data_IF_745843931973
#
_entry.id   IF_745843931973
#
_cell.length_a   1.000
_cell.length_b   1.000
_cell.length_c   1.000
_cell.angle_alpha   90.00
_cell.angle_beta   90.00
_cell.angle_gamma   90.00
#
_symmetry.space_group_name_H-M   'P 1'
#
loop_
_entity.id
_entity.type
_entity.pdbx_description
1 polymer ?
#
# COMPACT_ATOMS: atom_id res chain seq x y z
N UNK A 1 -2.70 -16.81 10.71
CA UNK A 1 -3.08 -16.07 9.48
C UNK A 1 -4.51 -15.17 9.64
N UNK A 2 -5.09 -15.34 9.86
CA UNK A 2 -6.80 -14.49 10.02
C UNK A 2 -6.88 -13.51 10.95
N UNK A 3 -5.99 -13.82 11.92
CA UNK A 3 -5.98 -12.66 13.31
C UNK A 3 -5.23 -11.39 12.14
N UNK A 4 -4.19 -11.34 11.92
CA UNK A 4 -3.72 -10.66 10.71
C UNK A 4 -4.84 -9.87 9.77
N UNK A 5 -5.50 -10.51 9.21
CA UNK A 5 -6.60 -9.98 8.60
C UNK A 5 -7.27 -9.38 8.76
N UNK A 6 -7.86 -9.36 10.09
CA UNK A 6 -8.81 -8.81 11.21
C UNK A 6 -8.24 -7.18 11.19
N UNK A 7 -6.68 -7.33 11.80
CA UNK A 7 -6.33 -6.67 12.77
C UNK A 7 -5.64 -5.33 11.10
N UNK A 8 -5.54 -5.72 9.81
CA UNK A 8 -5.14 -5.03 8.44
C UNK A 8 -6.52 -4.34 8.15
N UNK A 9 -7.73 -5.31 8.07
CA UNK A 9 -8.86 -4.37 7.73
C UNK A 9 -9.06 -3.48 8.41
N UNK A 10 -8.90 -3.66 10.14
CA UNK A 10 -9.41 -2.40 11.22
C UNK A 10 -8.72 -1.29 10.82
N UNK A 11 -7.08 -2.12 10.81
CA UNK A 11 -6.68 -0.43 10.08
C UNK A 11 -6.50 0.28 9.32
N UNK A 12 -6.73 -0.76 7.98
CA UNK A 12 -7.32 0.10 6.68
C UNK A 12 -8.83 1.15 6.75
N UNK A 13 -9.88 0.28 7.55
CA UNK A 13 -10.96 1.36 7.48
C UNK A 13 -10.38 2.42 8.69
N UNK A 14 -9.69 2.26 9.72
CA UNK A 14 -9.52 3.24 10.42
C UNK A 14 -8.64 4.62 9.46
N UNK A 15 -7.75 3.80 9.08
CA UNK A 15 -6.98 4.95 8.04
C UNK A 15 -7.76 5.83 6.85
N UNK A 16 -8.85 5.04 6.46
CA UNK A 16 -9.46 5.67 5.38
C UNK A 16 -10.74 6.42 6.03
N UNK A 17 -11.89 5.76 6.95
CA UNK A 17 -12.37 6.51 7.75
C UNK A 17 -12.03 7.79 8.31
N UNK A 18 -11.30 7.58 9.52
CA UNK A 18 -10.89 8.86 10.71
C UNK A 18 -9.82 9.44 9.81
N UNK A 19 -8.63 8.96 9.38
CA UNK A 19 -7.44 10.18 9.03
C UNK A 19 -8.19 10.08 7.66
N UNK A 20 -8.66 10.45 6.80
CA UNK A 20 -9.14 10.60 5.41
C UNK A 20 -10.11 11.66 5.64
N UNK A 21 -11.08 11.24 6.51
CA UNK A 21 -12.33 12.23 6.35
C UNK A 21 -11.72 13.60 7.19
N UNK A 22 -11.33 13.23 8.89
CA UNK A 22 -10.81 14.39 9.72
C UNK A 22 -9.90 15.19 8.72
N UNK A 23 -9.01 14.68 7.83
CA UNK A 23 -7.68 15.62 7.12
C UNK A 23 -8.83 16.09 5.96
N UNK A 24 -9.63 15.72 5.26
CA UNK A 24 -10.41 16.34 4.20
C UNK A 24 -11.24 17.54 4.79
N UNK A 25 -12.19 17.09 5.87
CA UNK A 25 -13.24 17.97 6.20
C UNK A 25 -12.17 19.05 7.43
N UNK A 26 -11.14 18.97 7.56
CA UNK A 26 -10.80 20.40 8.48
C UNK A 26 -9.60 21.05 7.92
N UNK A 27 -9.05 20.80 6.34
CA UNK A 27 -7.77 21.25 5.48
C UNK A 27 -6.58 21.34 7.02
N UNK A 28 -6.54 21.08 8.16
CA UNK A 28 -5.71 21.78 8.54
C UNK A 28 -4.62 20.67 8.70
N UNK A 29 -4.19 20.01 7.78
CA UNK A 29 -3.04 18.99 7.88
C UNK A 29 -2.37 18.94 6.50
N UNK A 30 -1.46 19.18 6.38
CA UNK A 30 -0.72 18.89 4.70
C UNK A 30 -0.81 17.55 4.59
N UNK A 31 -0.49 17.42 3.12
CA UNK A 31 -0.14 15.84 2.67
C UNK A 31 0.74 15.03 3.34
N UNK A 32 1.89 15.41 3.45
CA UNK A 32 2.94 15.19 4.45
C UNK A 32 2.73 14.87 6.05
N UNK A 33 1.88 16.12 6.81
CA UNK A 33 1.34 15.91 8.49
C UNK A 33 0.41 14.87 8.36
N UNK A 34 -0.29 14.62 7.55
CA UNK A 34 -1.20 13.61 7.08
C UNK A 34 -0.55 12.03 7.43
N UNK A 35 0.36 11.42 5.84
CA UNK A 35 1.22 10.59 6.10
C UNK A 35 1.97 10.24 7.52
N UNK A 36 2.79 11.49 8.04
CA UNK A 36 3.61 11.01 9.37
C UNK A 36 2.48 10.19 10.04
N UNK A 37 1.17 10.83 10.12
CA UNK A 37 0.16 10.14 11.33
C UNK A 37 -0.35 9.09 11.07
N UNK A 38 -0.56 8.40 9.88
CA UNK A 38 -0.70 7.35 9.17
C UNK A 38 0.27 6.43 9.27
N UNK A 39 1.51 6.73 9.41
CA UNK A 39 2.81 6.05 9.59
C UNK A 39 2.62 5.54 10.82
N UNK A 40 2.81 6.40 11.98
CA UNK A 40 3.44 6.66 13.13
C UNK A 40 1.83 5.70 13.97
N UNK A 41 0.54 5.92 14.05
CA UNK A 41 0.25 5.14 14.70
C UNK A 41 -0.19 4.01 13.53
N UNK A 42 0.79 3.23 12.26
CA UNK A 42 0.37 1.99 12.28
C UNK A 42 1.96 1.44 12.90
N UNK A 43 2.52 1.80 13.44
CA UNK A 43 3.90 0.94 14.05
C UNK A 43 3.56 0.22 15.00
N UNK A 44 2.54 0.83 16.09
CA UNK A 44 2.19 -0.28 17.30
C UNK A 44 2.07 -1.20 16.77
N UNK A 45 0.65 -1.39 15.90
CA UNK A 45 0.18 -2.39 14.88
C UNK A 45 1.44 -3.49 14.65
N UNK A 46 1.97 -3.06 14.00
CA UNK A 46 3.39 -3.69 13.21
C UNK A 46 4.87 -4.19 14.46
N UNK A 47 4.42 -3.92 15.47
CA UNK A 47 5.32 -4.11 16.84
C UNK A 47 4.88 -5.09 17.14
N UNK A 48 3.58 -4.87 17.55
CA UNK A 48 2.69 -6.46 17.89
C UNK A 48 2.43 -7.19 17.44
N UNK A 49 2.27 -6.82 15.77
CA UNK A 49 2.52 -8.25 15.02
C UNK A 49 4.09 -8.85 14.48
N UNK A 50 5.39 -8.14 14.77
CA UNK A 50 6.08 -8.73 15.13
C UNK A 50 6.37 -9.22 15.83
N UNK A 51 6.05 -8.90 17.27
CA UNK A 51 6.46 -10.01 18.70
C UNK A 51 5.43 -11.22 18.61
N UNK A 52 4.30 -10.87 17.76
CA UNK A 52 3.15 -12.30 17.80
C UNK A 52 4.12 -13.43 16.86
N UNK A 53 4.68 -13.09 15.83
CA UNK A 53 5.76 -13.68 14.82
C UNK A 53 6.94 -14.27 14.77
N UNK A 54 7.40 -13.94 16.15
CA UNK A 54 8.35 -14.15 16.87
C UNK A 54 9.95 -13.18 15.90
N UNK A 55 9.38 -12.45 15.02
CA UNK A 55 10.59 -11.92 14.69
C UNK A 55 11.46 -11.18 14.74
N UNK A 56 12.38 -10.83 16.49
CA UNK A 56 12.87 -10.68 16.76
C UNK A 56 14.26 -11.14 16.07
N UNK A 57 14.05 -11.75 15.54
CA UNK A 57 15.43 -12.61 15.14
C UNK A 57 15.83 -11.55 13.98
N UNK A 58 15.18 -10.86 13.10
CA UNK A 58 15.28 -9.84 12.35
C UNK A 58 16.50 -9.20 12.20
N UNK A 59 16.70 -8.54 13.40
CA UNK A 59 18.23 -7.93 13.50
C UNK A 59 19.44 -8.31 13.16
N UNK A 60 19.51 -10.15 13.87
CA UNK A 60 20.22 -11.26 13.36
C UNK A 60 20.29 -11.09 11.99
N UNK A 61 19.14 -11.35 11.47
CA UNK A 61 19.76 -11.19 10.30
C UNK A 61 20.20 -10.25 9.27
N UNK A 62 19.89 -9.14 9.68
CA UNK A 62 19.87 -7.93 9.43
C UNK A 62 21.65 -7.40 9.05
N UNK A 63 22.26 -7.92 10.33
CA UNK A 63 23.59 -7.55 10.75
C UNK A 63 24.69 -7.84 9.45
N UNK A 64 24.86 -9.51 9.27
CA UNK A 64 25.36 -10.23 8.22
C UNK A 64 25.28 -9.87 6.83
N UNK A 65 24.09 -9.16 5.99
CA UNK A 65 23.63 -8.70 5.06
C UNK A 65 25.10 -7.48 4.43
N UNK A 66 25.32 -8.25 3.36
CA UNK A 66 26.10 -6.90 2.67
C UNK A 66 25.68 -5.45 2.21
N UNK A 67 26.66 -4.51 1.89
CA UNK A 67 26.14 -3.15 2.08
C UNK A 67 25.25 -2.87 0.77
N UNK A 68 25.36 -3.47 -0.45
CA UNK A 68 23.99 -3.51 -1.54
C UNK A 68 23.04 -3.81 -0.80
N UNK A 69 22.63 -5.03 -0.01
CA UNK A 69 21.59 -5.29 0.23
C UNK A 69 20.96 -4.38 1.32
N UNK A 70 21.64 -3.80 1.99
CA UNK A 70 21.33 -3.17 3.20
C UNK A 70 20.73 -1.43 2.32
N UNK A 71 21.75 -1.09 1.50
CA UNK A 71 21.10 -0.33 0.68
C UNK A 71 19.86 -0.73 -0.01
N UNK A 72 19.57 -1.68 -0.15
CA UNK A 72 18.15 -1.92 -1.23
C UNK A 72 16.96 -2.09 -0.08
N UNK A 73 17.26 -2.34 1.08
CA UNK A 73 16.44 -1.85 2.03
C UNK A 73 15.84 -0.95 2.44
N UNK A 74 17.23 0.31 2.35
CA UNK A 74 17.62 1.34 3.03
C UNK A 74 15.96 2.62 1.72
N UNK A 75 16.21 1.82 0.04
CA UNK A 75 16.27 2.53 -0.77
C UNK A 75 14.48 1.93 -0.71
N UNK A 76 13.99 0.92 -0.23
CA UNK A 76 12.77 0.45 -0.15
C UNK A 76 11.93 1.29 0.70
N UNK A 77 12.56 1.90 1.94
CA UNK A 77 11.90 2.46 2.95
C UNK A 77 11.56 4.01 2.61
N UNK A 78 12.77 4.38 1.99
CA UNK A 78 12.75 5.38 1.04
C UNK A 78 11.21 5.76 0.18
N UNK A 79 11.55 4.71 -0.52
CA UNK A 79 9.82 4.53 -1.58
C UNK A 79 8.59 4.75 -0.58
N UNK A 80 8.81 3.79 0.62
CA UNK A 80 7.61 3.89 1.34
C UNK A 80 7.35 5.32 1.55
N UNK A 81 8.19 5.75 2.15
CA UNK A 81 7.51 7.28 2.37
C UNK A 81 7.03 8.05 1.43
N UNK A 82 8.14 7.78 0.09
CA UNK A 82 7.25 8.55 -0.77
C UNK A 82 5.56 8.53 -1.42
N UNK A 83 5.13 6.78 -1.26
CA UNK A 83 3.98 6.05 -1.55
C UNK A 83 3.08 7.10 -0.57
N UNK A 84 4.02 7.11 0.71
CA UNK A 84 2.92 7.27 1.93
C UNK A 84 2.60 8.86 1.30
N UNK A 85 3.07 9.61 0.75
CA UNK A 85 2.89 11.23 0.64
C UNK A 85 2.21 10.89 -0.26
N UNK A 86 2.09 10.47 -1.29
CA UNK A 86 1.59 10.46 -2.70
C UNK A 86 -0.10 10.18 -2.15
N UNK A 87 -0.25 8.70 -1.57
CA UNK A 87 -1.67 8.21 -1.51
C UNK A 87 -2.61 9.56 -1.09
N UNK A 88 -2.52 10.01 0.07
CA UNK A 88 -3.02 10.95 0.98
C UNK A 88 -3.44 12.39 -0.26
N UNK A 89 -1.99 12.57 -1.17
CA UNK A 89 -2.23 13.77 -1.98
C UNK A 89 -3.31 13.15 -2.93
N UNK A 90 -3.14 12.09 -3.54
CA UNK A 90 -4.46 11.87 -4.79
C UNK A 90 -5.26 11.96 -4.41
N UNK A 91 -5.89 11.29 -2.61
CA UNK A 91 -7.20 11.68 -1.99
C UNK A 91 -7.85 12.89 -1.97
N UNK A 92 -6.95 13.99 -1.75
CA UNK A 92 -6.74 15.21 -1.76
C UNK A 92 -7.58 16.01 -3.25
N UNK A 93 -7.04 15.01 -4.11
CA UNK A 93 -7.22 15.79 -5.43
C UNK A 93 -8.74 14.90 -6.12
N UNK A 94 -8.86 13.37 -6.00
CA UNK A 94 -10.09 12.67 -6.73
C UNK A 94 -10.76 12.12 -5.16
N UNK A 95 -11.83 11.40 -6.10
CA UNK A 95 -13.01 10.96 -5.03
C UNK A 95 -12.42 9.32 -5.01
N UNK A 96 -12.82 9.38 -3.62
CA UNK A 96 -12.24 8.23 -2.55
C UNK A 96 -12.37 6.54 -3.43
N UNK A 97 -13.43 6.81 -4.44
CA UNK A 97 -14.02 5.37 -5.49
C UNK A 97 -12.52 5.54 -6.57
N UNK A 98 -12.21 6.84 -7.32
CA UNK A 98 -11.46 6.97 -7.97
C UNK A 98 -9.88 5.92 -7.66
N UNK A 99 -9.24 6.78 -6.41
CA UNK A 99 -8.50 6.24 -5.96
C UNK A 99 -8.45 4.68 -5.64
N UNK A 100 -8.98 3.97 -5.12
CA UNK A 100 -9.68 2.42 -4.60
C UNK A 100 -9.10 1.67 -6.55
N UNK A 101 -9.89 2.30 -7.13
CA UNK A 101 -9.86 1.77 -8.27
C UNK A 101 -8.59 1.73 -8.77
N UNK A 102 -7.65 3.06 -9.04
CA UNK A 102 -6.21 3.31 -9.51
C UNK A 102 -5.60 2.40 -8.57
N UNK A 103 -5.44 2.30 -7.68
CA UNK A 103 -5.00 1.32 -6.59
C UNK A 103 -4.76 -0.25 -7.12
N UNK A 104 -6.59 -0.17 -7.18
CA UNK A 104 -6.80 -1.56 -8.16
C UNK A 104 -5.38 -2.18 -8.68
N UNK A 105 -5.62 -0.70 -9.66
CA UNK A 105 -4.92 -0.98 -11.08
C UNK A 105 -3.05 -1.21 -10.68
N UNK A 106 -2.93 -0.22 -9.97
CA UNK A 106 -1.55 -0.58 -9.50
C UNK A 106 -0.80 -1.89 -9.00
N UNK A 107 -1.95 -2.59 -8.02
CA UNK A 107 -1.62 -3.92 -7.79
C UNK A 107 -1.43 -4.74 -9.03
N UNK A 108 -2.07 -4.83 -9.71
CA UNK A 108 -1.97 -5.78 -11.30
C UNK A 108 -0.96 -4.90 -11.87
N UNK A 109 -0.31 -4.29 -11.84
CA UNK A 109 0.98 -3.25 -12.43
C UNK A 109 2.22 -4.12 -11.59
N UNK A 110 1.77 -3.79 -10.42
CA UNK A 110 2.97 -4.78 -9.41
C UNK A 110 3.06 -6.22 -10.09
N UNK A 111 1.96 -6.74 -10.09
CA UNK A 111 2.01 -8.29 -10.22
C UNK A 111 2.71 -8.95 -11.09
N UNK A 112 2.41 -7.72 -12.52
CA UNK A 112 2.76 -8.08 -14.04
C UNK A 112 4.58 -7.69 -14.13
N UNK A 113 5.24 -7.03 -13.44
CA UNK A 113 6.89 -6.41 -12.75
C UNK A 113 7.01 -7.65 -12.16
N UNK A 114 6.85 -8.10 -10.69
CA UNK A 114 7.10 -8.75 -10.37
C UNK A 114 7.18 -10.64 -10.83
N UNK A 115 5.94 -10.82 -12.12
CA UNK A 115 6.02 -12.02 -13.15
C UNK A 115 7.77 -11.96 -13.69
N UNK A 116 7.50 -11.16 -13.97
CA UNK A 116 9.24 -10.51 -15.16
C UNK A 116 10.23 -10.61 -14.31
N UNK A 117 10.26 -9.90 -13.39
CA UNK A 117 11.50 -9.85 -12.35
C UNK A 117 11.68 -11.62 -11.52
N UNK A 118 10.39 -11.88 -11.32
CA UNK A 118 11.40 -13.28 -10.32
C UNK A 118 11.17 -14.93 -11.39
N UNK A 119 10.32 -14.47 -12.54
CA UNK A 119 10.37 -15.92 -13.81
C UNK A 119 9.10 -16.38 -13.50
N UNK A 120 8.70 -16.17 -12.36
CA UNK A 120 7.26 -16.78 -11.52
C UNK A 120 6.52 -17.02 -12.75
N UNK A 121 5.73 -18.13 -12.87
CA UNK A 121 4.33 -18.09 -13.90
C UNK A 121 2.95 -18.16 -13.41
N UNK A 122 1.97 -17.08 -13.73
CA UNK A 122 1.01 -17.01 -13.13
C UNK A 122 -0.08 -18.58 -13.99
N UNK A 123 -0.86 -19.03 -12.85
CA UNK A 123 -1.80 -19.82 -13.01
C UNK A 123 -3.00 -19.07 -14.15
N UNK A 124 -3.73 -19.46 -15.22
CA UNK A 124 -4.90 -19.49 -15.99
C UNK A 124 -5.57 -18.24 -15.14
N UNK A 125 -6.27 -19.52 -14.18
CA UNK A 125 -7.17 -18.20 -13.01
C UNK A 125 -6.81 -16.99 -12.32
N UNK A 126 -5.21 -16.83 -12.24
CA UNK A 126 -4.30 -15.22 -11.87
C UNK A 126 -4.44 -14.27 -13.14
N UNK A 127 -4.17 -14.94 -14.10
CA UNK A 127 -4.72 -14.06 -15.30
C UNK A 127 -6.12 -13.76 -16.12
N UNK A 128 -6.30 -14.36 -15.61
CA UNK A 128 -8.40 -13.96 -15.73
C UNK A 128 -8.77 -12.86 -14.84
N UNK A 129 -8.18 -13.50 -13.64
CA UNK A 129 -8.40 -12.21 -12.44
C UNK A 129 -7.83 -11.34 -12.44
N UNK A 130 -6.32 -11.22 -13.28
CA UNK A 130 -5.74 -9.89 -13.46
C UNK A 130 -6.44 -9.08 -14.61
N UNK A 131 -7.17 -9.53 -16.07
CA UNK A 131 -7.32 -9.19 -16.89
C UNK A 131 -8.81 -8.43 -16.55
N UNK A 132 -9.29 -9.05 -15.40
CA UNK A 132 -10.80 -8.79 -15.17
C UNK A 132 -10.33 -6.70 -14.48
N UNK A 133 -9.21 -7.14 -13.27
CA UNK A 133 -8.73 -6.27 -12.52
C UNK A 133 -8.52 -4.73 -13.71
N UNK A 134 -7.84 -5.19 -14.60
CA UNK A 134 -7.09 -4.30 -15.64
C UNK A 134 -8.53 -3.83 -16.11
N UNK A 135 -9.19 -4.60 -17.06
CA UNK A 135 -10.40 -4.23 -17.75
C UNK A 135 -11.72 -3.59 -16.97
N UNK A 136 -11.90 -3.67 -15.47
CA UNK A 136 -12.58 -3.19 -14.65
C UNK A 136 -12.08 -1.50 -14.64
N UNK A 137 -10.68 -1.27 -14.32
CA UNK A 137 -10.26 0.21 -14.27
C UNK A 137 -10.03 0.89 -15.24
N UNK A 138 -10.04 0.11 -16.37
CA UNK A 138 -10.23 1.23 -17.58
C UNK A 138 -11.26 1.57 -17.93
N UNK A 139 -12.35 0.52 -18.04
CA UNK A 139 -13.44 1.15 -17.79
C UNK A 139 -14.02 2.23 -17.32
N UNK A 140 -13.69 1.94 -15.82
CA UNK A 140 -14.30 3.33 -14.96
C UNK A 140 -13.42 4.30 -14.87
N UNK A 141 -12.50 4.24 -15.81
CA UNK A 141 -11.71 5.72 -16.11
C UNK A 141 -12.27 5.74 -17.49
N UNK A 142 -12.75 5.31 -18.65
CA UNK A 142 -13.79 6.15 -19.39
C UNK A 142 -14.58 6.35 -19.02
N UNK A 143 -15.62 5.81 -18.65
CA UNK A 143 -16.64 6.53 -17.99
C UNK A 143 -16.70 7.69 -17.27
N UNK A 144 -15.61 7.79 -16.52
CA UNK A 144 -14.89 8.82 -16.29
C UNK A 144 -14.98 10.20 -16.56
N UNK A 145 -14.53 9.81 -17.76
CA UNK A 145 -14.31 10.85 -18.81
C UNK A 145 -15.22 11.32 -19.64
N UNK A 146 -16.62 10.51 -19.57
CA UNK A 146 -17.53 10.88 -20.41
C UNK A 146 -19.00 11.45 -19.36
N UNK A 147 -18.19 12.16 -18.33
CA UNK A 147 -19.29 13.00 -17.73
C UNK A 147 -18.30 14.18 -17.92
#
# INVERSE_FOLDING_TARGET
LVGNSFATIGNTFWNKVFITKYTKELKIQTSYGVSLIQQIETLPIIFVCAAFNNEGGAYMAYTPLALPAKLTILATCAGGVLIGIAYPKCFSLLSGTSVVVASTANKAVSILIGMYLFGTRLSGMQVLGLAICIGGSLWYAVEGKRK
#
